data_IF_701346514853
#
_entry.id   IF_701346514853
#
_cell.length_a   1.000
_cell.length_b   1.000
_cell.length_c   1.000
_cell.angle_alpha   90.00
_cell.angle_beta   90.00
_cell.angle_gamma   90.00
#
_symmetry.space_group_name_H-M   'P 1'
#
loop_
_entity.id
_entity.type
_entity.pdbx_description
1 polymer ?
#
# COMPACT_ATOMS: atom_id res chain seq x y z
N UNK A 1 -8.11 -23.02 10.63
CA UNK A 1 -8.57 -22.04 9.68
C UNK A 1 -7.57 -20.70 9.75
N UNK A 2 -7.54 -20.01 8.71
CA UNK A 2 -6.31 -19.38 9.12
C UNK A 2 -7.40 -17.84 9.00
N UNK A 3 -6.76 -17.24 9.86
CA UNK A 3 -8.21 -15.55 10.32
C UNK A 3 -7.52 -14.86 9.55
N UNK A 4 -7.99 -13.77 9.24
CA UNK A 4 -7.75 -12.86 8.80
C UNK A 4 -7.27 -11.25 9.85
N UNK A 5 -6.02 -10.90 9.57
CA UNK A 5 -5.92 -10.24 10.39
C UNK A 5 -6.44 -8.58 9.85
N UNK A 6 -7.40 -7.64 9.80
CA UNK A 6 -8.00 -6.66 9.67
C UNK A 6 -7.06 -5.42 9.78
N UNK A 7 -6.39 -4.61 9.00
CA UNK A 7 -5.64 -3.59 9.16
C UNK A 7 -6.04 -2.40 8.63
N UNK A 8 -6.26 -1.54 9.23
CA UNK A 8 -7.04 -0.03 8.97
C UNK A 8 -5.70 0.58 7.99
N UNK A 9 -5.60 1.05 7.07
CA UNK A 9 -4.51 2.37 7.06
C UNK A 9 -4.52 3.47 6.65
N UNK A 10 -4.53 4.37 6.30
CA UNK A 10 -4.90 6.05 5.82
C UNK A 10 -3.90 6.33 4.78
N UNK A 11 -4.21 6.65 3.87
CA UNK A 11 -3.11 6.60 2.97
C UNK A 11 -3.16 7.85 3.01
N UNK A 12 -3.82 8.95 3.61
CA UNK A 12 -3.82 10.17 3.59
C UNK A 12 -2.53 10.92 4.35
N UNK A 13 -2.34 9.78 5.43
CA UNK A 13 -1.17 9.94 6.26
C UNK A 13 0.27 9.93 6.12
N UNK A 14 0.64 9.22 4.70
CA UNK A 14 1.71 8.95 4.20
C UNK A 14 1.57 9.45 3.05
N UNK A 15 3.03 10.19 2.31
CA UNK A 15 3.58 10.04 1.45
C UNK A 15 3.33 9.15 0.18
N UNK A 16 3.25 10.19 -1.12
CA UNK A 16 3.12 9.13 -2.21
C UNK A 16 4.87 9.69 -2.38
N UNK A 17 5.33 8.28 -3.15
CA UNK A 17 7.24 8.90 -3.65
C UNK A 17 7.19 9.70 -4.28
N UNK A 18 5.88 10.10 -5.31
CA UNK A 18 5.98 10.86 -6.54
C UNK A 18 6.24 12.14 -6.13
N UNK A 19 5.30 12.50 -4.78
CA UNK A 19 4.94 13.74 -4.35
C UNK A 19 6.85 14.04 -3.06
N UNK A 20 7.37 13.31 -3.12
CA UNK A 20 8.53 13.67 -2.18
C UNK A 20 9.67 13.95 -3.19
N UNK A 21 9.57 13.46 -4.34
CA UNK A 21 10.79 13.88 -5.56
C UNK A 21 10.48 15.18 -5.44
N UNK A 22 9.47 15.82 -5.57
CA UNK A 22 9.32 17.46 -5.66
C UNK A 22 9.95 17.99 -4.92
N UNK A 23 9.37 18.27 -3.47
CA UNK A 23 10.41 18.72 -2.51
C UNK A 23 11.58 18.91 -2.04
N UNK A 24 12.13 17.82 -2.08
CA UNK A 24 13.45 18.41 -1.62
C UNK A 24 13.89 17.86 -0.49
N UNK A 25 13.06 18.37 0.28
CA UNK A 25 13.87 18.17 1.49
C UNK A 25 14.11 17.75 2.22
N UNK A 26 14.54 16.96 2.45
CA UNK A 26 14.68 16.35 4.02
C UNK A 26 14.67 16.35 4.38
N UNK A 27 15.20 15.89 5.20
CA UNK A 27 15.25 15.57 6.36
C UNK A 27 15.00 15.15 6.79
N UNK A 28 13.49 14.77 6.98
CA UNK A 28 12.98 14.54 7.85
C UNK A 28 12.72 12.65 7.36
N UNK A 29 12.72 11.75 8.33
CA UNK A 29 12.65 10.42 7.99
C UNK A 29 11.27 10.02 7.00
N UNK A 30 11.61 9.29 6.40
CA UNK A 30 10.01 9.34 5.94
C UNK A 30 9.03 8.23 6.10
N UNK A 31 7.97 8.51 6.93
CA UNK A 31 6.93 7.51 7.37
C UNK A 31 7.12 6.37 6.55
N UNK A 32 7.11 5.07 7.33
CA UNK A 32 6.96 3.92 6.30
C UNK A 32 5.59 3.20 7.15
N UNK A 33 4.62 3.10 6.12
CA UNK A 33 3.56 1.84 5.96
C UNK A 33 4.15 0.47 6.98
N UNK A 34 3.87 0.22 8.43
CA UNK A 34 4.60 -0.92 8.84
C UNK A 34 3.22 -2.03 8.71
N UNK A 35 3.49 -3.46 8.21
CA UNK A 35 2.48 -4.09 8.01
C UNK A 35 3.46 -5.41 8.35
N UNK A 36 2.27 -6.46 9.40
CA UNK A 36 3.33 -7.86 9.86
C UNK A 36 2.38 -8.63 8.47
N UNK A 37 3.40 -10.07 8.77
CA UNK A 37 4.18 -10.61 7.69
C UNK A 37 3.24 -12.11 7.71
N UNK A 38 1.76 -11.32 7.65
CA UNK A 38 0.69 -11.97 7.71
C UNK A 38 0.03 -12.23 6.67
N UNK A 39 -1.36 -13.20 5.93
CA UNK A 39 -2.04 -12.87 5.37
C UNK A 39 -3.48 -11.98 6.04
N UNK A 40 -3.25 -10.63 5.19
CA UNK A 40 -4.31 -9.38 5.95
C UNK A 40 -5.23 -8.99 5.20
N UNK A 41 -6.70 -8.50 5.37
CA UNK A 41 -7.19 -8.07 4.49
C UNK A 41 -7.41 -6.62 5.20
N UNK A 42 -6.45 -5.29 4.16
CA UNK A 42 -6.11 -4.18 4.38
C UNK A 42 -7.19 -3.38 3.72
N UNK A 43 -7.68 -2.30 4.85
CA UNK A 43 -8.67 -1.47 4.46
C UNK A 43 -8.38 0.04 4.36
N UNK A 44 -8.12 -0.21 3.15
CA UNK A 44 -7.45 1.70 2.74
C UNK A 44 -8.05 2.56 2.57
N UNK A 45 -8.04 3.47 3.18
CA UNK A 45 -8.53 4.91 2.99
C UNK A 45 -7.51 5.46 2.27
N UNK A 46 -8.28 5.79 0.64
CA UNK A 46 -7.92 6.13 -0.43
C UNK A 46 -7.67 7.85 -0.25
N UNK A 47 -6.30 8.28 -0.62
CA UNK A 47 -5.88 9.70 -0.91
C UNK A 47 -7.24 10.33 -1.61
N UNK A 48 -7.13 11.53 -0.42
CA UNK A 48 -8.06 12.51 -0.97
C UNK A 48 -8.29 13.18 -2.40
N UNK A 49 -9.62 12.72 -3.23
CA UNK A 49 -9.29 13.28 -4.50
C UNK A 49 -9.02 11.87 -5.34
N UNK A 50 -9.34 10.83 -4.99
CA UNK A 50 -9.04 9.01 -5.92
C UNK A 50 -10.54 9.43 -6.58
N UNK A 51 -10.48 8.73 -7.38
CA UNK A 51 -12.18 8.43 -7.93
C UNK A 51 -12.68 6.90 -7.64
N UNK A 52 -13.51 6.47 -8.24
CA UNK A 52 -14.07 5.41 -7.75
C UNK A 52 -13.60 4.52 -8.88
N UNK A 53 -13.80 3.07 -8.95
CA UNK A 53 -13.08 2.14 -9.55
C UNK A 53 -12.63 0.91 -9.17
N UNK A 54 -11.74 0.27 -10.29
CA UNK A 54 -10.94 -0.67 -10.21
C UNK A 54 -9.54 -0.86 -9.78
N UNK A 55 -9.11 -0.99 -8.47
CA UNK A 55 -8.02 -0.54 -8.46
C UNK A 55 -6.98 -1.97 -7.72
N UNK A 56 -5.35 -1.53 -8.38
CA UNK A 56 -4.99 -2.68 -8.14
C UNK A 56 -3.96 -2.05 -7.03
N UNK A 57 -4.13 -3.39 -5.93
CA UNK A 57 -3.33 -3.06 -4.97
C UNK A 57 -2.06 -4.28 -4.66
N UNK A 58 -0.49 -3.42 -5.00
CA UNK A 58 0.50 -4.98 -5.05
C UNK A 58 1.61 -4.22 -3.95
N UNK A 59 2.64 -5.01 -3.73
CA UNK A 59 3.39 -4.94 -3.18
C UNK A 59 4.98 -5.23 -3.54
N UNK A 60 5.56 -4.55 -4.21
CA UNK A 60 6.76 -4.86 -4.25
C UNK A 60 8.27 -4.72 -4.06
N UNK A 61 9.28 -4.92 -4.99
CA UNK A 61 10.50 -5.20 -3.85
C UNK A 61 10.91 -3.83 -4.43
N UNK A 62 12.32 -3.33 -4.10
CA UNK A 62 13.32 -2.45 -4.73
C UNK A 62 13.30 -2.52 -5.98
N UNK A 63 13.58 -3.41 -6.78
CA UNK A 63 13.48 -3.87 -8.40
C UNK A 63 12.16 -3.50 -8.47
N UNK A 64 10.94 -3.51 -8.35
CA UNK A 64 10.17 -3.28 -8.95
C UNK A 64 9.60 -4.38 -9.22
N UNK A 65 9.61 -5.86 -8.53
CA UNK A 65 8.80 -7.20 -8.75
C UNK A 65 7.81 -7.44 -7.44
N UNK A 66 6.58 -8.00 -8.40
CA UNK A 66 5.57 -7.86 -7.68
C UNK A 66 5.75 -8.81 -6.65
N UNK A 67 5.92 -9.05 -5.53
CA UNK A 67 5.01 -10.01 -4.63
C UNK A 67 4.27 -10.29 -3.81
N UNK A 68 3.36 -9.88 -4.18
CA UNK A 68 1.92 -9.88 -4.00
C UNK A 68 0.53 -9.12 -4.40
N UNK A 69 -0.31 -9.26 -5.01
CA UNK A 69 -1.34 -7.91 -4.79
C UNK A 69 -2.40 -8.83 -5.31
N UNK A 70 -3.29 -7.88 -5.43
CA UNK A 70 -4.72 -7.97 -6.13
C UNK A 70 -5.50 -7.12 -5.94
N UNK A 71 -7.12 -7.38 -6.79
CA UNK A 71 -7.63 -6.01 -7.25
C UNK A 71 -8.50 -6.02 -6.06
N UNK A 72 -9.20 -4.63 -6.26
CA UNK A 72 -10.56 -4.45 -5.51
C UNK A 72 -11.16 -2.70 -6.31
N UNK A 73 -12.32 -3.14 -6.04
CA UNK A 73 -13.07 -1.70 -6.53
C UNK A 73 -13.55 -1.07 -5.29
N UNK A 74 -13.31 -0.07 -5.73
CA UNK A 74 -13.58 1.38 -4.72
C UNK A 74 -15.06 2.14 -5.63
N UNK A 75 -16.32 2.17 -4.73
CA UNK A 75 -17.49 2.06 -5.00
C UNK A 75 -17.67 3.83 -4.82
N UNK A 76 -17.02 4.10 -4.24
CA UNK A 76 -17.02 5.49 -3.62
C UNK A 76 -15.66 6.67 -3.67
N UNK A 77 -14.26 6.10 -4.13
CA UNK A 77 -13.22 6.69 -4.37
C UNK A 77 -12.66 6.84 -2.67
N UNK A 78 -13.17 6.33 -1.63
CA UNK A 78 -12.79 6.80 -0.72
C UNK A 78 -11.54 5.75 0.29
N UNK A 79 -12.45 4.99 -0.19
CA UNK A 79 -11.66 3.35 0.82
C UNK A 79 -12.38 2.12 -0.38
N UNK A 80 -11.20 1.27 0.27
CA UNK A 80 -11.26 -0.22 0.08
C UNK A 80 -10.93 -1.03 0.29
N UNK A 81 -11.11 -2.50 0.12
CA UNK A 81 -10.66 -3.36 1.02
C UNK A 81 -9.94 -4.34 -0.19
N UNK A 82 -9.11 -4.94 0.61
CA UNK A 82 -8.20 -6.19 -0.73
C UNK A 82 -7.78 -7.17 0.69
N UNK A 83 -7.45 -8.08 -0.01
CA UNK A 83 -6.49 -9.32 1.19
C UNK A 83 -5.49 -9.51 0.46
N UNK A 84 -4.21 -9.08 1.09
CA UNK A 84 -2.70 -9.78 0.67
C UNK A 84 -2.21 -10.36 1.20
N UNK A 85 -1.26 -11.06 0.64
CA UNK A 85 -0.80 -12.33 1.45
C UNK A 85 0.54 -11.70 1.55
N UNK A 86 0.83 -11.05 2.73
CA UNK A 86 2.04 -10.20 3.37
C UNK A 86 3.31 -11.54 3.92
N UNK A 87 3.15 -12.37 4.08
CA UNK A 87 4.01 -13.47 3.96
C UNK A 87 5.16 -13.60 3.07
N UNK A 88 4.46 -13.86 1.87
CA UNK A 88 5.39 -13.64 0.66
C UNK A 88 6.25 -12.71 0.42
N UNK A 89 6.38 -11.39 1.59
CA UNK A 89 6.65 -10.21 0.94
C UNK A 89 7.94 -10.19 2.36
N UNK A 90 7.60 -10.64 3.31
CA UNK A 90 8.54 -10.38 4.39
C UNK A 90 9.86 -9.93 4.49
N UNK A 91 11.08 -10.36 3.74
CA UNK A 91 11.69 -9.82 3.41
C UNK A 91 12.04 -8.53 2.78
N UNK A 92 11.54 -8.44 1.46
CA UNK A 92 11.77 -8.11 0.65
C UNK A 92 10.78 -6.47 -0.11
N UNK A 93 9.77 -6.67 0.52
CA UNK A 93 8.50 -5.86 0.54
C UNK A 93 9.48 -4.50 0.74
N UNK A 94 9.23 -3.51 0.18
CA UNK A 94 9.85 -1.85 -0.61
C UNK A 94 8.75 -1.20 -0.28
N UNK A 95 7.86 -1.25 -1.18
CA UNK A 95 6.51 -0.20 -1.52
C UNK A 95 5.40 -0.94 -1.57
N UNK A 96 4.34 -0.25 -1.27
CA UNK A 96 2.87 -0.04 -1.35
C UNK A 96 2.45 0.34 -3.03
N UNK A 97 2.32 -0.50 -3.96
CA UNK A 97 1.68 0.05 -5.02
C UNK A 97 0.12 0.25 -4.83
N UNK A 98 -0.34 1.48 -5.49
CA UNK A 98 -2.15 1.55 -5.59
C UNK A 98 -1.76 2.22 -6.76
N UNK A 99 -2.60 1.44 -7.79
CA UNK A 99 -3.21 1.55 -8.99
C UNK A 99 -4.27 1.85 -9.28
N UNK A 100 -4.76 2.92 -10.52
CA UNK A 100 -6.09 2.56 -11.13
C UNK A 100 -5.97 3.06 -12.57
N UNK A 101 -5.60 2.62 -13.56
CA UNK A 101 -5.59 2.99 -14.73
C UNK A 101 -4.30 3.19 -14.82
N UNK A 102 -4.19 4.58 -15.26
CA UNK A 102 -2.82 5.38 -15.17
C UNK A 102 -2.56 5.95 -14.26
N UNK A 103 -2.82 5.98 -13.08
CA UNK A 103 -2.53 6.77 -11.64
C UNK A 103 -2.31 6.32 -11.36
N UNK A 104 -1.04 5.90 -10.76
CA UNK A 104 -0.09 5.15 -9.88
C UNK A 104 0.49 6.29 -8.68
N UNK A 105 0.47 5.54 -7.18
CA UNK A 105 0.79 6.14 -5.83
C UNK A 105 1.50 4.81 -5.32
N UNK A 106 2.72 5.13 -5.09
CA UNK A 106 3.49 4.22 -4.36
C UNK A 106 3.80 4.77 -2.49
N UNK A 107 3.93 3.65 -1.69
CA UNK A 107 4.47 4.34 -0.43
C UNK A 107 5.18 3.27 0.01
N UNK A 108 6.29 4.09 0.49
CA UNK A 108 6.91 2.98 1.57
C UNK A 108 6.57 1.86 2.78
N UNK A 109 7.48 1.18 2.85
CA UNK A 109 6.59 0.11 3.65
C UNK A 109 8.13 -0.83 4.51
N UNK A 110 7.25 -1.58 5.36
CA UNK A 110 8.20 -2.02 6.52
C UNK A 110 7.76 -3.18 6.71
N UNK A 111 7.91 -4.66 6.62
CA UNK A 111 7.12 -5.70 7.33
C UNK A 111 7.83 -5.99 8.33
N UNK A 112 7.55 -5.63 9.83
CA UNK A 112 7.74 -6.22 10.58
C UNK A 112 7.75 -7.21 11.53
N UNK A 113 8.40 -7.98 11.86
CA UNK A 113 8.63 -9.35 12.91
C UNK A 113 7.81 -9.17 13.87
N UNK A 114 7.25 -10.24 13.63
CA UNK A 114 6.66 -10.60 14.99
C UNK A 114 7.83 -11.36 16.04
#
# INVERSE_FOLDING_TARGET
>A
PAELLAINLNLNRYRSLGDITRGGTRREEEKKIKLPPLRALLKLRLRRGSEAGLYRISVVDPNGNRLTGASARSRNGKSLGVVLDLRRAARTAHRLRVERGDDLNEYLIEITKR
#
